data_IF_885183552816
#
_entry.id   IF_885183552816
#
_cell.length_a   1.000
_cell.length_b   1.000
_cell.length_c   1.000
_cell.angle_alpha   90.00
_cell.angle_beta   90.00
_cell.angle_gamma   90.00
#
_symmetry.space_group_name_H-M   'P 1'
#
loop_
_entity.id
_entity.type
_entity.pdbx_description
1 polymer ?
#
# COMPACT_ATOMS: atom_id res chain seq x y z
N UNK A 1 1.74 10.40 20.28
CA UNK A 1 0.78 11.41 20.57
C UNK A 1 2.36 11.92 21.17
N UNK A 2 1.84 13.77 21.10
CA UNK A 2 2.75 14.84 21.49
C UNK A 2 2.01 15.96 21.52
N UNK A 3 1.81 16.60 23.08
CA UNK A 3 1.01 17.91 23.13
C UNK A 3 1.78 18.83 23.00
N UNK A 4 1.37 20.31 21.99
CA UNK A 4 1.70 21.15 22.71
C UNK A 4 0.55 22.11 22.94
N UNK A 5 1.41 22.90 24.09
CA UNK A 5 0.24 23.66 24.67
C UNK A 5 0.63 25.14 24.59
N UNK A 6 1.47 25.56 23.36
CA UNK A 6 1.50 26.61 22.87
C UNK A 6 0.18 27.28 22.05
N UNK A 7 0.08 26.06 21.24
CA UNK A 7 -0.53 25.83 20.05
C UNK A 7 -2.34 25.32 20.76
N UNK A 8 -2.30 24.88 22.04
CA UNK A 8 -3.69 24.03 21.76
C UNK A 8 -3.52 22.87 21.13
N UNK A 9 -2.72 21.85 20.80
CA UNK A 9 -2.98 20.98 19.71
C UNK A 9 -2.01 19.75 20.58
N UNK A 10 -2.95 17.94 19.89
CA UNK A 10 -2.29 17.33 20.25
C UNK A 10 -1.97 16.79 18.92
N UNK A 11 -0.59 16.58 18.64
CA UNK A 11 -0.12 15.37 17.52
C UNK A 11 -0.34 13.88 17.94
N UNK A 12 -0.84 13.18 16.65
CA UNK A 12 -1.14 11.66 16.78
C UNK A 12 -0.36 11.10 15.78
N UNK A 13 0.70 10.32 15.96
CA UNK A 13 1.40 9.70 14.59
C UNK A 13 0.99 7.91 14.48
N UNK A 14 0.43 7.69 13.14
CA UNK A 14 0.02 6.24 13.30
C UNK A 14 1.60 5.80 12.16
N UNK A 15 1.33 4.83 12.59
CA UNK A 15 3.26 4.30 11.83
C UNK A 15 3.41 2.92 11.50
N UNK A 16 3.25 2.96 10.18
CA UNK A 16 2.89 1.65 9.04
C UNK A 16 4.09 1.07 8.89
N UNK A 17 4.99 1.74 9.01
CA UNK A 17 6.47 1.41 8.92
C UNK A 17 7.07 0.63 10.59
N UNK A 18 6.91 0.97 11.34
CA UNK A 18 7.66 0.37 12.19
C UNK A 18 6.94 0.66 13.65
N UNK A 19 5.57 -0.03 13.77
CA UNK A 19 4.83 0.12 14.82
C UNK A 19 4.43 -1.30 15.62
N UNK A 20 4.39 -1.51 17.16
CA UNK A 20 4.05 -2.66 17.74
C UNK A 20 2.41 -2.38 17.84
N UNK A 21 1.81 -0.97 17.50
CA UNK A 21 0.48 -0.71 17.77
C UNK A 21 -0.21 -1.41 15.93
N UNK A 22 -1.43 -1.81 16.47
CA UNK A 22 -2.53 -2.22 15.06
C UNK A 22 -3.86 -1.01 14.78
N UNK A 23 -2.73 -0.14 14.64
CA UNK A 23 -3.67 1.29 14.07
C UNK A 23 -4.26 0.91 12.49
N UNK A 24 -5.32 1.00 12.42
CA UNK A 24 -6.20 0.89 11.09
C UNK A 24 -7.50 1.73 10.76
N UNK A 25 -7.40 2.03 9.19
CA UNK A 25 -8.85 2.54 9.02
C UNK A 25 -9.98 1.11 8.92
N UNK A 26 -11.13 1.22 9.34
CA UNK A 26 -12.01 0.77 8.95
C UNK A 26 -13.10 1.72 8.46
N UNK A 27 -13.35 1.73 6.68
CA UNK A 27 -14.01 2.82 6.39
C UNK A 27 -13.55 4.12 6.02
N UNK A 28 -13.90 5.33 7.36
CA UNK A 28 -13.56 6.79 6.99
C UNK A 28 -13.13 6.59 8.73
N UNK A 29 -13.04 5.49 9.30
CA UNK A 29 -12.61 5.52 11.17
C UNK A 29 -11.27 5.45 11.07
N UNK A 30 -10.51 5.92 11.40
CA UNK A 30 -9.00 5.46 12.03
C UNK A 30 -9.24 5.01 13.55
N UNK A 31 -9.31 3.74 13.67
CA UNK A 31 -9.08 2.65 14.82
C UNK A 31 -7.41 3.13 15.74
N UNK A 32 -6.76 4.25 16.01
CA UNK A 32 -5.78 4.63 16.98
C UNK A 32 -5.51 4.16 18.33
N UNK A 33 -4.47 3.19 18.12
CA UNK A 33 -3.98 2.58 19.75
C UNK A 33 -3.41 3.90 20.44
N UNK A 34 -3.97 4.04 22.07
CA UNK A 34 -3.33 4.96 22.75
C UNK A 34 -1.81 4.68 23.04
N UNK A 35 -1.19 5.25 23.57
CA UNK A 35 -0.17 5.43 24.36
C UNK A 35 -0.06 4.39 25.33
N UNK A 36 1.31 4.35 25.94
CA UNK A 36 1.29 2.87 26.63
C UNK A 36 2.04 2.01 25.88
N UNK A 37 3.42 1.28 26.26
CA UNK A 37 4.55 0.44 25.87
C UNK A 37 4.02 -1.36 26.41
N UNK A 38 4.08 -0.90 27.41
CA UNK A 38 3.99 -2.13 28.50
C UNK A 38 2.71 -2.59 29.43
N UNK A 39 2.27 -3.62 29.67
CA UNK A 39 0.80 -4.06 30.43
C UNK A 39 -0.17 -2.99 29.99
N UNK A 40 -1.30 -3.32 31.22
CA UNK A 40 -2.39 -2.92 29.94
C UNK A 40 -2.60 -1.31 30.32
N UNK A 41 -3.11 -0.48 28.96
CA UNK A 41 -3.28 0.78 29.22
C UNK A 41 -4.30 1.56 30.25
N UNK A 42 -4.42 2.23 30.00
CA UNK A 42 -5.27 3.59 30.87
C UNK A 42 -5.69 4.68 30.32
N UNK A 43 -6.96 5.05 30.13
CA UNK A 43 -7.70 6.02 29.50
C UNK A 43 -6.67 7.56 30.56
N UNK A 44 -6.89 7.44 31.56
CA UNK A 44 -5.89 8.52 32.64
C UNK A 44 -4.78 8.83 32.18
N UNK A 45 -4.04 7.81 31.91
CA UNK A 45 -2.58 7.43 31.16
C UNK A 45 -1.92 8.50 30.47
N UNK A 46 -1.41 9.88 30.76
CA UNK A 46 -0.31 10.78 29.79
C UNK A 46 -1.56 11.48 28.71
N UNK A 47 -1.19 11.28 27.42
CA UNK A 47 -2.11 12.10 26.37
C UNK A 47 -3.27 10.78 26.00
N UNK A 48 -3.42 10.17 26.77
CA UNK A 48 -4.83 9.15 26.39
C UNK A 48 -5.94 9.90 26.84
N UNK A 49 -5.78 10.47 27.89
CA UNK A 49 -7.09 11.16 29.15
C UNK A 49 -6.89 12.79 28.13
N UNK A 50 -6.20 13.04 27.12
CA UNK A 50 -6.14 14.64 26.46
C UNK A 50 -6.72 13.81 24.81
N UNK A 51 -6.76 12.97 24.75
CA UNK A 51 -7.59 12.51 23.18
C UNK A 51 -8.99 11.54 23.57
N UNK A 52 -9.33 11.56 24.88
CA UNK A 52 -10.16 11.22 25.23
C UNK A 52 -11.10 11.85 25.82
N UNK A 53 -10.53 12.78 26.04
CA UNK A 53 -11.51 13.84 26.36
C UNK A 53 -11.38 15.14 25.47
N UNK A 54 -10.83 15.29 24.45
CA UNK A 54 -10.81 15.95 22.99
C UNK A 54 -11.92 16.31 22.42
N UNK A 55 -13.64 16.15 22.81
CA UNK A 55 -14.55 16.57 22.39
C UNK A 55 -14.72 18.06 23.36
N UNK A 56 -14.12 17.89 24.31
CA UNK A 56 -14.94 19.21 25.78
C UNK A 56 -13.63 19.69 25.61
N UNK A 57 -12.55 19.05 25.50
CA UNK A 57 -11.05 19.80 26.27
C UNK A 57 -11.01 21.09 25.38
N UNK A 58 -11.07 21.49 24.10
CA UNK A 58 -10.80 22.43 22.92
C UNK A 58 -9.55 22.09 22.61
N UNK A 59 -8.72 21.11 22.44
CA UNK A 59 -7.22 20.30 22.02
C UNK A 59 -7.77 20.33 20.78
N UNK A 60 -7.33 20.77 19.50
CA UNK A 60 -7.00 20.31 17.99
C UNK A 60 -6.41 19.35 18.43
N UNK A 61 -6.71 17.63 17.31
CA UNK A 61 -6.09 16.78 17.18
C UNK A 61 -5.78 16.60 15.67
N UNK A 62 -4.53 16.11 15.52
CA UNK A 62 -3.67 16.76 14.34
C UNK A 62 -3.17 14.97 13.54
N UNK A 63 -3.55 14.27 12.58
CA UNK A 63 -3.44 13.22 12.30
C UNK A 63 -2.15 13.13 11.21
N UNK A 64 -1.26 12.48 11.82
CA UNK A 64 -0.04 12.19 11.07
C UNK A 64 0.43 11.13 10.37
N UNK A 65 0.63 10.31 9.38
CA UNK A 65 1.08 9.45 8.75
C UNK A 65 2.30 8.61 8.70
N UNK A 66 2.89 7.73 8.77
CA UNK A 66 4.26 7.36 8.34
C UNK A 66 4.37 6.07 7.71
N UNK A 67 4.35 6.20 6.47
CA UNK A 67 4.56 5.13 5.05
C UNK A 67 6.07 4.97 4.88
N UNK A 68 7.24 5.93 4.99
CA UNK A 68 8.03 5.81 4.63
C UNK A 68 9.18 6.23 5.73
N UNK A 69 10.41 5.22 6.40
CA UNK A 69 10.70 5.95 7.22
C UNK A 69 11.04 7.11 7.69
N UNK A 70 10.88 7.75 8.67
CA UNK A 70 11.15 9.45 8.77
C UNK A 70 10.59 10.03 8.08
N UNK A 71 9.68 10.01 7.48
CA UNK A 71 8.74 10.70 6.60
C UNK A 71 7.54 10.72 7.13
N UNK A 72 6.73 11.71 7.47
CA UNK A 72 5.79 12.39 8.23
C UNK A 72 4.78 13.32 7.44
N UNK A 73 3.41 12.43 7.03
CA UNK A 73 2.38 13.19 5.97
C UNK A 73 1.30 13.29 7.12
N UNK A 74 1.46 14.93 6.84
CA UNK A 74 -0.06 15.46 7.38
C UNK A 74 -1.39 15.10 6.75
N UNK A 75 -1.90 14.51 7.55
CA UNK A 75 -3.16 13.96 6.80
C UNK A 75 -4.11 15.13 7.08
N UNK A 76 -4.62 15.27 7.98
CA UNK A 76 -5.36 16.46 8.86
C UNK A 76 -6.04 16.67 10.24
N UNK A 77 -6.83 17.08 10.45
CA UNK A 77 -7.43 17.46 11.53
C UNK A 77 -8.62 16.16 11.82
N UNK A 78 -8.61 15.78 13.52
CA UNK A 78 -9.00 14.65 13.65
C UNK A 78 -10.20 14.93 14.66
N UNK A 79 -11.09 13.98 15.26
CA UNK A 79 -12.24 14.41 16.19
C UNK A 79 -12.37 12.45 15.99
N UNK A 80 -12.87 12.39 17.59
CA UNK A 80 -13.38 11.61 18.12
C UNK A 80 -14.61 10.97 17.41
N UNK A 81 -14.70 9.33 16.52
CA UNK A 81 -16.16 9.63 15.74
C UNK A 81 -17.00 8.85 17.09
N UNK A 82 -16.44 7.80 18.01
CA UNK A 82 -16.84 7.15 18.43
C UNK A 82 -16.66 6.86 20.24
N UNK A 83 -17.03 6.40 21.68
CA UNK A 83 -16.58 5.87 22.80
C UNK A 83 -15.23 4.77 21.91
N UNK A 84 -13.78 5.86 22.90
CA UNK A 84 -12.83 4.52 23.00
C UNK A 84 -13.02 3.03 23.44
N UNK A 85 -12.59 2.15 22.83
CA UNK A 85 -13.01 0.86 23.81
C UNK A 85 -11.58 0.03 23.76
N UNK A 86 -11.72 -0.89 24.64
CA UNK A 86 -10.59 -2.07 24.54
C UNK A 86 -10.41 -3.33 23.67
N UNK A 87 -9.22 -3.77 22.82
CA UNK A 87 -8.41 -4.60 22.65
C UNK A 87 -7.42 -5.40 22.71
N UNK A 88 -7.55 -6.76 22.56
CA UNK A 88 -6.07 -7.30 23.24
C UNK A 88 -4.98 -7.51 21.96
N UNK A 89 -3.90 -6.64 22.33
CA UNK A 89 -2.74 -6.63 21.17
C UNK A 89 -1.20 -6.82 22.11
N UNK A 90 -0.56 -7.37 21.70
CA UNK A 90 0.63 -7.87 22.19
C UNK A 90 1.31 -6.60 22.65
N UNK A 91 2.30 -6.44 23.67
CA UNK A 91 3.31 -5.19 24.57
C UNK A 91 4.54 -5.83 23.42
N UNK A 92 5.54 -4.68 23.61
CA UNK A 92 7.11 -5.02 23.33
C UNK A 92 7.51 -5.99 23.03
N UNK A 93 7.17 -6.74 24.29
CA UNK A 93 7.59 -7.96 25.10
C UNK A 93 6.98 -9.30 24.27
N UNK A 94 5.75 -8.82 23.46
CA UNK A 94 5.45 -9.64 23.21
C UNK A 94 4.28 -10.63 24.06
N UNK A 95 3.77 -10.09 24.91
CA UNK A 95 2.72 -10.39 26.13
C UNK A 95 1.70 -9.76 25.59
N UNK A 96 0.49 -10.42 25.48
CA UNK A 96 -0.98 -10.14 25.47
C UNK A 96 -1.79 -8.95 26.42
N UNK A 97 -2.09 -7.89 26.29
CA UNK A 97 -2.26 -7.24 26.82
C UNK A 97 -3.62 -6.28 26.19
N UNK A 98 -4.37 -5.37 27.47
CA UNK A 98 -5.39 -4.35 27.51
C UNK A 98 -4.62 -3.30 26.53
N UNK A 99 -5.35 -2.87 25.33
CA UNK A 99 -4.87 -1.38 24.85
C UNK A 99 -6.36 -0.99 24.47
N UNK A 100 -6.09 0.69 25.26
CA UNK A 100 -7.37 1.65 24.19
C UNK A 100 -7.52 1.98 22.78
N UNK A 101 -8.40 1.43 22.28
CA UNK A 101 -8.46 2.10 20.78
C UNK A 101 -9.35 3.41 20.63
N UNK A 102 -9.07 4.77 19.81
CA UNK A 102 -9.47 5.64 20.05
C UNK A 102 -10.19 5.91 18.69
N UNK A 103 -11.52 5.51 18.07
CA UNK A 103 -12.19 5.73 17.31
C UNK A 103 -12.02 7.32 16.25
N UNK A 104 -11.35 7.45 15.59
CA UNK A 104 -11.14 9.01 14.91
C UNK A 104 -11.57 8.85 13.25
N UNK A 105 -12.31 10.16 12.95
CA UNK A 105 -12.64 10.20 11.67
C UNK A 105 -11.46 12.02 11.38
N UNK A 106 -11.72 11.81 9.83
CA UNK A 106 -11.13 13.38 9.51
C UNK A 106 -12.38 14.52 9.61
N UNK A 107 -11.93 15.39 10.42
CA UNK A 107 -13.06 16.67 10.18
C UNK A 107 -13.11 17.32 8.78
N UNK A 108 -12.57 17.08 7.85
CA UNK A 108 -12.96 17.55 6.29
C UNK A 108 -13.58 16.42 6.28
N UNK A 109 -13.72 14.96 6.13
CA UNK A 109 -14.95 14.00 5.83
C UNK A 109 -14.23 13.39 4.74
N UNK A 110 -12.96 13.92 4.54
CA UNK A 110 -11.66 13.19 3.31
C UNK A 110 -10.07 13.19 3.58
N UNK A 111 -9.80 11.71 2.83
CA UNK A 111 -8.46 12.25 3.28
C UNK A 111 -7.29 12.35 2.15
N UNK A 112 -6.21 12.96 2.57
CA UNK A 112 -5.60 13.31 1.43
C UNK A 112 -5.24 11.77 0.44
N UNK A 113 -5.33 12.04 -0.68
CA UNK A 113 -4.96 10.67 -1.70
C UNK A 113 -3.03 10.14 -1.51
N UNK A 114 -2.96 9.44 -1.10
CA UNK A 114 -1.09 8.64 -0.89
C UNK A 114 -1.49 8.37 -2.16
N UNK A 115 0.15 8.59 -2.59
CA UNK A 115 0.41 8.08 -4.29
C UNK A 115 0.79 6.45 -3.64
N UNK A 116 0.34 5.90 -4.90
CA UNK A 116 0.40 4.33 -5.35
C UNK A 116 1.65 3.91 -4.98
N UNK A 117 2.72 4.53 -5.35
CA UNK A 117 4.16 4.10 -5.64
C UNK A 117 4.66 4.38 -3.80
N UNK A 118 4.31 4.88 -3.09
CA UNK A 118 4.41 4.86 -1.33
C UNK A 118 3.65 4.06 -0.71
N UNK A 119 2.68 3.41 -1.26
CA UNK A 119 1.43 2.40 -0.86
C UNK A 119 2.55 0.84 -1.63
N UNK A 120 2.91 1.20 -2.56
CA UNK A 120 3.71 -0.20 -3.41
C UNK A 120 5.10 -0.45 -2.04
N UNK A 121 5.89 0.74 -1.98
CA UNK A 121 7.05 0.79 -0.99
C UNK A 121 7.05 -0.01 0.35
N UNK A 122 5.60 0.90 0.96
CA UNK A 122 5.01 0.47 2.18
C UNK A 122 4.76 -1.34 2.31
N UNK A 123 4.35 -2.04 1.20
CA UNK A 123 3.66 -3.26 0.96
C UNK A 123 5.58 -4.15 1.11
N UNK A 124 6.19 -3.54 -0.01
CA UNK A 124 7.88 -4.33 0.34
C UNK A 124 8.46 -4.34 1.42
N UNK A 125 8.30 -3.47 1.88
CA UNK A 125 9.09 -3.28 3.51
C UNK A 125 8.37 -4.38 4.29
N UNK A 126 6.98 -4.62 4.32
CA UNK A 126 6.22 -5.02 5.14
C UNK A 126 6.14 -6.92 4.84
N UNK A 127 6.12 -7.13 3.32
CA UNK A 127 6.55 -8.49 2.97
C UNK A 127 8.10 -8.73 3.16
N UNK A 128 8.84 -7.85 3.08
CA UNK A 128 10.38 -7.99 4.09
C UNK A 128 10.51 -8.51 4.80
N UNK A 129 9.76 -7.48 6.08
CA UNK A 129 9.67 -7.86 7.56
C UNK A 129 9.01 -9.45 7.45
N UNK A 130 7.72 -9.82 6.59
CA UNK A 130 6.95 -10.88 6.75
C UNK A 130 7.61 -12.18 6.70
N UNK A 131 9.06 -11.71 5.34
CA UNK A 131 9.62 -12.98 5.02
C UNK A 131 11.01 -13.35 5.72
N UNK A 132 10.87 -13.00 7.07
CA UNK A 132 11.95 -12.85 8.16
C UNK A 132 11.47 -14.13 9.09
N UNK A 133 10.28 -13.97 9.34
CA UNK A 133 9.55 -14.76 9.57
C UNK A 133 9.47 -16.50 9.88
N UNK A 134 9.11 -17.19 10.94
CA UNK A 134 9.34 -18.50 10.59
C UNK A 134 7.79 -18.49 10.40
N UNK A 135 7.07 -20.17 9.47
CA UNK A 135 5.82 -20.32 8.83
C UNK A 135 5.08 -20.28 10.20
N UNK A 136 5.27 -20.81 11.47
CA UNK A 136 4.13 -20.51 12.70
C UNK A 136 4.01 -18.76 13.56
N UNK A 137 5.16 -18.59 13.36
CA UNK A 137 5.10 -16.70 13.20
C UNK A 137 4.47 -16.10 12.26
N UNK A 138 4.37 -16.49 10.75
CA UNK A 138 3.89 -15.85 10.25
C UNK A 138 2.08 -16.59 9.93
N UNK A 139 1.69 -17.67 10.50
CA UNK A 139 0.52 -18.28 10.60
C UNK A 139 -0.28 -17.71 11.77
N UNK A 140 0.61 -17.39 12.70
CA UNK A 140 -0.13 -16.86 14.07
C UNK A 140 -0.39 -15.19 13.76
N UNK A 141 0.44 -14.55 13.56
CA UNK A 141 0.09 -13.44 13.26
C UNK A 141 -1.05 -13.25 12.00
N UNK A 142 -0.97 -13.72 10.45
CA UNK A 142 -2.19 -13.97 9.85
C UNK A 142 -3.72 -14.34 10.38
N UNK A 143 -3.52 -15.29 11.67
CA UNK A 143 -4.45 -15.34 12.18
C UNK A 143 -5.15 -14.88 13.13
N UNK A 144 -4.29 -13.93 13.98
CA UNK A 144 -4.55 -12.70 14.75
C UNK A 144 -4.86 -11.50 14.05
N UNK A 145 -4.46 -11.13 12.84
CA UNK A 145 -4.98 -9.50 11.99
C UNK A 145 -5.54 -9.79 10.81
N UNK A 146 -6.10 -11.41 10.61
CA UNK A 146 -7.04 -11.83 9.80
C UNK A 146 -8.33 -11.05 9.77
N UNK A 147 -8.89 -10.35 8.94
CA UNK A 147 -10.13 -9.76 9.41
C UNK A 147 -11.20 -9.98 8.06
N UNK A 148 -12.28 -10.09 8.26
CA UNK A 148 -13.57 -10.15 7.69
C UNK A 148 -13.98 -8.49 6.82
N UNK A 149 -13.51 -7.66 7.31
CA UNK A 149 -13.38 -6.50 6.82
C UNK A 149 -12.05 -6.00 6.87
N UNK A 150 -11.79 -5.91 5.52
CA UNK A 150 -10.71 -4.87 5.06
C UNK A 150 -10.90 -3.21 4.86
N UNK A 151 -9.88 -2.65 5.61
CA UNK A 151 -9.18 -1.37 5.33
C UNK A 151 -9.80 -1.09 4.43
N UNK A 152 -10.13 0.05 3.89
CA UNK A 152 -9.62 1.11 2.50
C UNK A 152 -9.12 1.91 2.23
N UNK A 153 -8.47 2.04 1.19
CA UNK A 153 -7.99 3.69 1.12
C UNK A 153 -7.46 3.77 -0.56
N UNK A 154 -8.03 5.29 -0.65
CA UNK A 154 -7.89 5.76 -2.20
C UNK A 154 -6.25 5.93 -1.95
N UNK A 155 -5.64 5.59 -3.31
CA UNK A 155 -4.86 5.79 -3.93
C UNK A 155 -4.60 6.98 -5.28
N UNK A 156 -3.60 7.96 -4.96
CA UNK A 156 -3.27 8.77 -6.63
C UNK A 156 -2.41 8.07 -7.51
N UNK A 157 -3.31 7.38 -8.64
CA UNK A 157 -1.91 6.91 -9.48
C UNK A 157 -1.92 7.34 -11.18
N UNK A 158 -0.68 8.17 -11.29
CA UNK A 158 -0.53 8.71 -12.86
C UNK A 158 -0.49 7.79 -13.80
N UNK A 159 -1.35 7.62 -14.48
CA UNK A 159 -1.55 6.85 -15.74
C UNK A 159 -0.94 7.43 -16.48
N UNK A 160 -0.55 6.73 -18.06
CA UNK A 160 0.62 7.44 -19.10
C UNK A 160 -0.84 6.83 -20.29
N UNK A 161 -1.22 8.07 -20.87
CA UNK A 161 -2.10 7.84 -22.05
C UNK A 161 -1.51 7.16 -23.16
N UNK A 162 -1.79 5.87 -23.43
CA UNK A 162 -0.94 4.93 -24.16
C UNK A 162 -1.74 4.56 -25.60
N UNK A 163 -1.25 4.54 -26.82
CA UNK A 163 -1.50 4.54 -28.01
C UNK A 163 -2.24 3.08 -28.10
N UNK A 164 -3.64 3.29 -28.47
CA UNK A 164 -4.31 1.75 -28.71
C UNK A 164 -4.04 1.11 -29.88
N UNK A 165 -3.60 2.00 -31.09
CA UNK A 165 -3.19 1.43 -32.08
C UNK A 165 -1.55 0.91 -31.62
N UNK A 166 -0.95 1.20 -31.07
CA UNK A 166 0.51 0.85 -31.12
C UNK A 166 0.43 -1.06 -30.17
N UNK A 167 -0.58 -0.64 -29.50
CA UNK A 167 -0.95 -1.99 -28.15
C UNK A 167 -1.21 -2.98 -29.37
N UNK A 168 -2.41 -2.67 -30.33
CA UNK A 168 -2.90 -3.50 -31.07
C UNK A 168 -2.10 -4.04 -32.10
N UNK A 169 -1.37 -3.32 -32.54
CA UNK A 169 -0.06 -3.57 -34.06
C UNK A 169 0.58 -4.60 -33.25
N UNK A 170 1.38 -4.20 -31.84
CA UNK A 170 1.99 -5.49 -31.31
C UNK A 170 1.24 -6.81 -31.08
N UNK A 171 0.29 -6.79 -30.74
CA UNK A 171 -0.39 -8.07 -30.60
C UNK A 171 -0.83 -8.96 -31.93
N UNK A 172 -1.20 -8.08 -32.94
CA UNK A 172 -1.29 -8.45 -34.07
C UNK A 172 0.05 -9.41 -34.81
N UNK A 173 0.90 -8.18 -34.36
CA UNK A 173 2.24 -8.69 -34.74
C UNK A 173 2.59 -10.02 -34.46
N UNK A 174 2.92 -10.34 -33.01
CA UNK A 174 2.83 -11.51 -32.48
C UNK A 174 1.81 -13.06 -33.15
N UNK A 175 0.97 -12.61 -33.88
CA UNK A 175 0.06 -13.90 -34.23
C UNK A 175 -0.06 -14.73 -33.08
N UNK A 176 -0.59 -14.81 -31.42
CA UNK A 176 -1.30 -15.11 -30.59
C UNK A 176 -0.15 -15.52 -30.00
N UNK A 177 1.57 -15.32 -30.20
CA UNK A 177 2.35 -15.67 -29.60
C UNK A 177 2.92 -14.90 -28.78
N UNK A 178 4.11 -15.17 -27.51
CA UNK A 178 5.14 -13.98 -26.65
C UNK A 178 6.16 -14.05 -27.43
N UNK A 179 6.75 -12.86 -27.66
CA UNK A 179 7.05 -12.19 -27.74
C UNK A 179 8.96 -12.16 -27.78
N UNK A 180 8.45 -12.73 -26.50
CA UNK A 180 9.68 -13.40 -25.71
C UNK A 180 9.89 -14.91 -25.88
N UNK A 181 8.64 -15.34 -25.08
CA UNK A 181 8.95 -16.67 -25.05
C UNK A 181 8.99 -18.02 -26.69
N UNK A 182 8.09 -17.28 -27.14
CA UNK A 182 7.23 -18.07 -28.54
C UNK A 182 6.71 -18.90 -28.58
N UNK A 183 6.16 -19.03 -27.24
CA UNK A 183 5.27 -19.64 -26.77
C UNK A 183 3.53 -19.08 -26.85
N UNK A 184 2.43 -20.44 -27.16
CA UNK A 184 1.54 -19.64 -27.20
C UNK A 184 0.52 -18.98 -25.95
N UNK A 185 0.07 -18.01 -25.97
CA UNK A 185 -1.13 -17.77 -24.59
C UNK A 185 -1.13 -18.48 -23.50
N UNK A 186 -0.78 -18.73 -22.11
CA UNK A 186 -1.65 -19.85 -21.28
C UNK A 186 -2.77 -19.93 -21.19
N UNK A 187 -3.91 -19.00 -21.79
CA UNK A 187 -5.15 -18.74 -21.96
C UNK A 187 -5.66 -17.92 -22.78
N UNK A 188 -7.00 -18.06 -23.40
CA UNK A 188 -7.58 -17.16 -24.13
C UNK A 188 -8.61 -16.26 -23.17
N UNK A 189 -9.14 -15.40 -23.83
CA UNK A 189 -10.54 -14.09 -23.44
C UNK A 189 -11.37 -14.88 -23.50
N UNK A 190 -12.70 -14.41 -22.97
CA UNK A 190 -13.74 -15.04 -23.62
C UNK A 190 -14.25 -15.43 -24.66
N UNK A 191 -13.71 -14.40 -25.61
CA UNK A 191 -14.09 -14.08 -27.63
C UNK A 191 -13.09 -15.50 -27.64
N UNK A 192 -12.20 -15.88 -27.29
CA UNK A 192 -11.39 -16.93 -27.71
C UNK A 192 -10.36 -16.36 -28.51
N UNK A 193 -9.98 -15.41 -27.87
CA UNK A 193 -8.51 -14.71 -28.89
C UNK A 193 -7.50 -14.79 -27.47
N UNK A 194 -6.32 -14.96 -27.85
CA UNK A 194 -4.72 -15.31 -26.99
C UNK A 194 -4.90 -13.89 -26.02
N UNK A 195 -4.87 -14.17 -24.66
CA UNK A 195 -4.18 -13.50 -24.06
C UNK A 195 -2.81 -12.64 -24.26
N UNK A 196 -2.50 -11.80 -24.40
CA UNK A 196 -1.42 -11.17 -24.56
C UNK A 196 -1.61 -9.85 -23.97
N UNK A 197 0.01 -8.89 -23.41
CA UNK A 197 -0.36 -7.90 -22.34
C UNK A 197 0.82 -7.38 -23.13
N UNK A 198 1.00 -5.96 -23.20
CA UNK A 198 2.11 -4.95 -24.20
C UNK A 198 2.64 -4.52 -23.43
N UNK A 199 4.32 -4.17 -23.89
CA UNK A 199 5.50 -3.74 -22.52
C UNK A 199 5.96 -2.69 -23.65
N UNK A 200 6.50 -2.02 -23.23
CA UNK A 200 7.60 -1.17 -23.74
C UNK A 200 8.98 -1.69 -23.62
N UNK A 201 9.58 -2.13 -24.42
CA UNK A 201 11.20 -2.34 -23.75
C UNK A 201 12.44 -1.95 -23.24
N UNK A 202 12.09 -0.10 -23.40
CA UNK A 202 12.02 0.69 -23.22
C UNK A 202 10.90 0.94 -22.40
N UNK A 203 11.44 1.54 -21.07
CA UNK A 203 9.41 1.35 -20.01
C UNK A 203 10.21 3.31 -20.64
N UNK A 204 8.60 3.56 -20.75
CA UNK A 204 7.77 4.46 -20.34
C UNK A 204 8.37 5.97 -19.36
N UNK A 205 8.20 5.17 -17.88
CA UNK A 205 8.88 5.96 -16.98
C UNK A 205 10.57 6.00 -16.76
N UNK A 206 11.00 5.57 -17.78
CA UNK A 206 12.87 5.75 -17.58
C UNK A 206 12.99 6.29 -18.98
N UNK A 207 12.16 6.89 -20.02
CA UNK A 207 12.07 7.80 -20.83
C UNK A 207 11.54 7.20 -22.58
N UNK A 208 11.29 5.69 -22.06
CA UNK A 208 10.81 4.84 -23.23
C UNK A 208 10.01 5.51 -24.30
N UNK A 209 10.00 5.14 -25.68
CA UNK A 209 8.89 5.93 -26.70
C UNK A 209 7.52 4.74 -26.84
N UNK A 210 6.32 5.44 -26.98
CA UNK A 210 5.03 4.44 -27.39
C UNK A 210 5.20 4.75 -28.57
N UNK A 211 5.89 3.73 -29.13
CA UNK A 211 6.09 3.28 -30.77
C UNK A 211 6.07 2.20 -30.84
N UNK A 212 5.93 1.67 -32.34
CA UNK A 212 5.72 -0.14 -32.72
C UNK A 212 7.05 -0.82 -32.64
N UNK A 213 8.24 0.01 -32.66
CA UNK A 213 9.18 -0.59 -32.51
C UNK A 213 9.67 -0.96 -31.33
N UNK A 214 9.27 -0.01 -29.98
CA UNK A 214 9.59 -0.37 -28.84
C UNK A 214 8.50 -1.10 -27.96
N UNK A 215 7.10 -1.30 -28.90
CA UNK A 215 6.42 -2.04 -27.99
C UNK A 215 6.20 -3.33 -28.33
N UNK A 216 6.13 -4.56 -27.54
CA UNK A 216 6.04 -5.92 -27.18
C UNK A 216 4.52 -6.24 -26.93
N UNK A 217 4.14 -7.62 -27.42
CA UNK A 217 3.01 -8.91 -26.89
C UNK A 217 3.70 -9.50 -26.48
N UNK A 218 3.21 -9.85 -25.00
CA UNK A 218 3.79 -10.86 -23.92
C UNK A 218 2.80 -11.95 -23.10
N UNK A 219 3.45 -12.73 -23.15
CA UNK A 219 2.39 -13.43 -22.09
C UNK A 219 2.51 -13.10 -20.60
N UNK A 220 1.34 -13.68 -19.83
CA UNK A 220 1.49 -12.99 -18.74
C UNK A 220 3.01 -13.16 -17.75
N UNK A 221 3.24 -14.19 -17.89
CA UNK A 221 4.96 -14.54 -17.31
C UNK A 221 5.84 -13.88 -17.93
N UNK A 222 6.21 -13.94 -19.05
CA UNK A 222 7.21 -13.26 -19.32
C UNK A 222 7.02 -11.50 -19.10
N UNK A 223 5.76 -11.28 -19.41
CA UNK A 223 5.30 -9.74 -18.78
C UNK A 223 5.63 -9.10 -17.16
N UNK A 224 5.11 -10.53 -16.57
CA UNK A 224 5.43 -10.36 -14.65
C UNK A 224 7.30 -10.43 -14.70
N UNK A 225 8.05 -11.02 -15.73
CA UNK A 225 9.03 -11.33 -15.28
C UNK A 225 9.80 -10.26 -15.74
N UNK A 226 9.69 -9.22 -16.60
CA UNK A 226 9.90 -8.20 -17.23
C UNK A 226 9.90 -6.97 -16.09
N UNK A 227 8.76 -7.16 -15.66
CA UNK A 227 8.49 -5.72 -14.61
C UNK A 227 9.59 -6.43 -13.09
N UNK A 228 9.69 -7.66 -13.39
CA UNK A 228 10.38 -8.28 -11.61
C UNK A 228 12.09 -8.28 -11.91
N UNK A 229 12.39 -8.87 -13.05
CA UNK A 229 14.04 -8.83 -13.56
C UNK A 229 14.48 -7.51 -14.16
N UNK A 230 13.66 -7.38 -14.79
CA UNK A 230 14.26 -5.66 -15.94
C UNK A 230 15.66 -6.85 -16.86
N UNK A 231 15.49 -7.66 -17.06
CA UNK A 231 16.75 -8.21 -17.60
C UNK A 231 17.80 -7.74 -18.80
N UNK A 232 18.84 -7.67 -19.54
CA UNK A 232 19.11 -6.55 -20.42
C UNK A 232 18.99 -7.87 -21.30
N UNK A 233 19.26 -9.08 -21.08
CA UNK A 233 19.64 -10.66 -22.19
C UNK A 233 18.11 -10.15 -23.27
N UNK A 234 17.05 -10.53 -22.01
CA UNK A 234 15.97 -10.55 -22.70
C UNK A 234 15.33 -9.72 -23.18
N UNK A 235 15.43 -8.02 -22.96
CA UNK A 235 15.37 -6.49 -23.86
C UNK A 235 16.04 -7.23 -25.40
N UNK A 236 17.09 -7.45 -25.28
CA UNK A 236 18.16 -7.76 -26.65
C UNK A 236 17.12 -8.68 -27.77
N UNK A 237 16.64 -9.66 -26.78
CA UNK A 237 15.97 -10.54 -27.65
C UNK A 237 14.91 -9.60 -28.25
N UNK A 238 14.14 -9.16 -27.53
CA UNK A 238 12.86 -8.46 -28.25
C UNK A 238 13.08 -7.76 -28.94
N UNK A 239 14.24 -6.61 -29.10
CA UNK A 239 14.44 -5.94 -30.22
C UNK A 239 14.75 -6.39 -31.34
N UNK A 240 15.54 -7.35 -31.39
CA UNK A 240 15.55 -8.30 -32.38
C UNK A 240 14.26 -9.27 -32.82
N UNK A 241 13.58 -9.17 -32.09
CA UNK A 241 11.95 -9.73 -32.33
C UNK A 241 11.05 -8.73 -33.31
N UNK A 242 11.64 -7.62 -32.97
CA UNK A 242 10.79 -6.37 -33.74
C UNK A 242 10.89 -6.02 -34.83
N UNK A 243 12.69 -6.43 -34.56
CA UNK A 243 13.50 -6.17 -36.12
C UNK A 243 13.19 -7.34 -37.34
N UNK A 244 12.82 -8.18 -36.61
CA UNK A 244 12.67 -10.00 -37.48
C UNK A 244 11.46 -9.50 -38.45
N UNK A 245 10.39 -8.78 -37.84
CA UNK A 245 9.17 -8.83 -38.49
C UNK A 245 9.10 -7.40 -39.96
#
# INVERSE_FOLDING_TARGET
>A
MRRSNRTNTLVIVSNHVASIYDDRWVEDILHYTGMGQVGDQSLAFNQNRTLNESRINGVAVHLFEVFTAQTYTYIGEVLLADEPYQERQPDVKGEDRFVWVFPLRLKSGTSPAISDVTLQQLNRVKEKQARKLSDAEVEALARRQGRTNVGKRSARVTQHQRSPWVAEHAKRRSKGRCDLCQEASPFNRRDGTPYLETHHIEWLVHGGADTVENTVALCPNCHRKMHVLDDQADKILLVARVNAH
#
